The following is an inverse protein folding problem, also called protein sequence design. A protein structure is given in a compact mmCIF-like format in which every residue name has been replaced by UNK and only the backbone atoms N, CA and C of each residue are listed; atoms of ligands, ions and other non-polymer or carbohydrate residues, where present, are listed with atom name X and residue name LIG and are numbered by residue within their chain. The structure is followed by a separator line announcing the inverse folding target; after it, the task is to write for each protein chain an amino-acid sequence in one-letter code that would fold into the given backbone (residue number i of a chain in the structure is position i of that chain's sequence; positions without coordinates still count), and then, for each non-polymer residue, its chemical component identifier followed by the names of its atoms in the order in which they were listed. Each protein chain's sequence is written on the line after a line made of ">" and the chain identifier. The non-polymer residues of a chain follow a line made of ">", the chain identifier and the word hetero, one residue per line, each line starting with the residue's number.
data_IF_642403151320
#
_entry.id   IF_642403151320
#
_cell.length_a   1.000
_cell.length_b   1.000
_cell.length_c   1.000
_cell.angle_alpha   90.00
_cell.angle_beta   90.00
_cell.angle_gamma   90.00
#
_symmetry.space_group_name_H-M   'P 1'
#
loop_
_entity.id
_entity.type
_entity.pdbx_description
1 polymer ?
#
# COMPACT_ATOMS: atom_id res chain seq x y z
N UNK A 1 -26.86 5.82 2.42
CA UNK A 1 -25.65 4.74 2.65
C UNK A 1 -26.23 3.88 4.00
N UNK A 2 -27.24 4.17 4.31
CA UNK A 2 -27.27 3.73 5.53
C UNK A 2 -28.02 2.19 5.24
N UNK A 3 -28.35 2.00 4.07
CA UNK A 3 -29.07 0.41 3.93
C UNK A 3 -27.94 -0.46 3.26
N UNK A 4 -26.27 -0.20 3.29
CA UNK A 4 -25.11 -0.91 3.27
C UNK A 4 -24.36 -0.84 4.27
N UNK A 5 -23.71 -2.21 4.57
CA UNK A 5 -22.69 -1.88 5.88
C UNK A 5 -21.07 -2.16 4.59
N UNK A 6 -20.46 -0.68 4.58
CA UNK A 6 -19.29 -0.81 3.50
C UNK A 6 -18.21 -1.49 4.78
N UNK A 7 -17.61 -2.38 3.20
CA UNK A 7 -16.26 -3.05 4.09
C UNK A 7 -15.47 -3.25 2.94
N UNK A 8 -13.65 -2.68 3.57
CA UNK A 8 -12.51 -2.73 2.26
C UNK A 8 -11.80 -3.41 2.52
N UNK A 9 -10.93 -4.72 1.55
CA UNK A 9 -10.68 -5.21 1.77
C UNK A 9 -9.10 -5.58 0.98
N UNK A 10 -8.10 -5.65 0.75
CA UNK A 10 -6.66 -5.77 0.26
C UNK A 10 -7.08 -6.97 -0.65
N UNK A 11 -7.65 -7.47 -1.87
CA UNK A 11 -8.24 -8.46 -2.83
C UNK A 11 -6.91 -8.73 -2.71
N UNK A 12 -5.86 -8.33 -2.98
CA UNK A 12 -4.11 -8.96 -3.62
C UNK A 12 -3.77 -9.82 -2.24
N UNK A 13 -4.49 -9.74 -1.21
CA UNK A 13 -4.43 -11.16 0.23
C UNK A 13 -4.96 -11.81 0.04
N UNK A 14 -6.78 -11.34 0.25
CA UNK A 14 -7.64 -12.40 0.61
C UNK A 14 -8.05 -13.26 -0.40
N UNK A 15 -8.51 -13.01 -1.87
CA UNK A 15 -7.85 -14.03 -2.47
C UNK A 15 -7.45 -14.72 -2.66
N UNK A 16 -5.93 -14.79 -1.91
CA UNK A 16 -4.95 -15.84 -1.81
C UNK A 16 -4.73 -16.82 -0.77
N UNK A 17 -6.19 -16.18 -0.28
CA UNK A 17 -6.30 -17.38 1.40
C UNK A 17 -6.92 -17.96 0.93
N UNK A 18 -6.00 -19.50 1.74
CA UNK A 18 -6.79 -21.16 1.66
C UNK A 18 -7.82 -21.02 2.62
N UNK A 19 -8.31 -20.18 2.78
CA UNK A 19 -9.42 -20.48 4.41
C UNK A 19 -10.55 -19.51 3.43
N UNK A 20 -11.58 -20.04 4.74
CA UNK A 20 -13.31 -20.02 4.97
C UNK A 20 -13.15 -18.31 3.45
N UNK A 21 -12.32 -17.20 4.43
CA UNK A 21 -12.85 -16.13 4.16
C UNK A 21 -12.31 -16.03 2.92
N UNK A 22 -10.99 -16.30 2.13
CA UNK A 22 -10.79 -16.63 0.94
C UNK A 22 -11.54 -16.84 -0.07
N UNK A 23 -11.76 -18.33 0.14
CA UNK A 23 -12.91 -19.33 -0.29
C UNK A 23 -14.27 -18.40 -1.31
N UNK A 24 -14.41 -17.24 0.17
CA UNK A 24 -15.98 -16.91 0.40
C UNK A 24 -15.84 -15.68 -0.72
N UNK A 25 -14.82 -14.93 -0.73
CA UNK A 25 -14.59 -13.55 -1.53
C UNK A 25 -14.18 -14.16 -2.90
N UNK A 26 -13.69 -15.57 -3.20
CA UNK A 26 -13.56 -15.29 -4.31
C UNK A 26 -15.13 -15.85 -4.66
N UNK A 27 -15.68 -17.12 -4.81
CA UNK A 27 -17.50 -17.18 -4.27
C UNK A 27 -18.26 -15.91 -5.07
N UNK A 28 -17.76 -15.37 -3.76
CA UNK A 28 -18.95 -13.85 -4.41
C UNK A 28 -18.14 -12.96 -6.09
N UNK A 29 -16.63 -13.33 -5.98
CA UNK A 29 -16.35 -12.41 -7.10
C UNK A 29 -16.50 -12.87 -8.48
N UNK A 30 -16.92 -14.26 -8.40
CA UNK A 30 -16.90 -15.26 -9.93
C UNK A 30 -18.66 -15.28 -10.08
N UNK A 31 -19.14 -14.76 -9.26
CA UNK A 31 -20.53 -14.59 -9.39
C UNK A 31 -20.86 -13.13 -10.60
N UNK A 32 -19.74 -12.33 -10.44
CA UNK A 32 -20.18 -10.69 -10.61
C UNK A 32 -19.01 -11.13 -11.83
N UNK A 33 -18.58 -9.55 -12.56
CA UNK A 33 -18.08 -9.03 -13.59
C UNK A 33 -16.14 -9.51 -13.80
N UNK A 34 -15.94 -10.61 -12.75
CA UNK A 34 -14.82 -11.79 -13.10
C UNK A 34 -16.04 -13.23 -13.55
N UNK A 35 -16.94 -13.35 -13.33
CA UNK A 35 -17.26 -14.53 -13.77
C UNK A 35 -17.93 -14.96 -15.30
N UNK A 36 -17.67 -16.20 -15.55
CA UNK A 36 -17.47 -16.65 -17.08
C UNK A 36 -16.27 -16.03 -17.97
N UNK A 37 -15.41 -15.60 -16.85
CA UNK A 37 -14.20 -15.56 -17.90
C UNK A 37 -13.01 -16.82 -18.36
N UNK A 38 -12.57 -17.30 -19.38
CA UNK A 38 -12.04 -18.22 -19.96
C UNK A 38 -10.50 -17.99 -20.08
N UNK A 39 -10.02 -16.63 -19.49
CA UNK A 39 -8.51 -16.36 -19.28
C UNK A 39 -8.28 -16.27 -17.80
N UNK A 40 -7.31 -17.02 -17.32
CA UNK A 40 -7.01 -16.75 -16.06
C UNK A 40 -6.80 -14.95 -15.57
N UNK A 41 -7.52 -14.95 -14.85
CA UNK A 41 -7.11 -13.90 -13.68
C UNK A 41 -6.80 -13.74 -12.49
N UNK A 42 -5.67 -13.20 -12.26
CA UNK A 42 -4.61 -12.96 -10.55
C UNK A 42 -5.36 -12.12 -9.64
N UNK A 43 -6.47 -11.43 -10.67
CA UNK A 43 -7.12 -10.34 -10.00
C UNK A 43 -8.95 -10.37 -9.91
N UNK A 44 -9.38 -10.19 -8.18
CA UNK A 44 -10.81 -10.28 -8.31
C UNK A 44 -10.91 -8.46 -7.57
N UNK A 45 -10.34 -7.56 -8.33
CA UNK A 45 -10.07 -6.09 -8.08
C UNK A 45 -11.93 -5.70 -8.39
N UNK A 46 -12.21 -4.47 -7.81
CA UNK A 46 -13.57 -4.29 -8.18
C UNK A 46 -14.57 -3.95 -6.89
N UNK A 47 -16.18 -3.19 -6.96
CA UNK A 47 -16.59 -3.20 -5.73
C UNK A 47 -18.11 -4.41 -5.85
N UNK A 48 -18.32 -5.02 -4.84
CA UNK A 48 -19.47 -5.73 -4.81
C UNK A 48 -20.42 -5.70 -3.72
N UNK A 49 -21.76 -5.47 -4.41
CA UNK A 49 -23.02 -5.50 -3.10
C UNK A 49 -22.76 -7.06 -3.10
N UNK A 50 -22.96 -7.60 -2.10
CA UNK A 50 -23.62 -9.09 -2.14
C UNK A 50 -24.77 -9.34 -0.65
N UNK A 51 -25.25 -10.08 -0.61
CA UNK A 51 -25.87 -10.96 0.59
C UNK A 51 -25.12 -11.16 1.94
N UNK A 52 -24.84 -11.42 3.26
CA UNK A 52 -24.06 -11.89 4.06
C UNK A 52 -24.09 -13.63 3.84
N UNK A 53 -24.84 -14.45 3.03
CA UNK A 53 -24.16 -15.58 2.50
C UNK A 53 -23.66 -15.97 1.32
N UNK A 54 -23.25 -14.64 0.71
CA UNK A 54 -22.65 -14.25 -0.52
C UNK A 54 -23.39 -14.45 -1.55
N UNK A 55 -24.33 -14.13 -1.46
CA UNK A 55 -25.26 -13.85 -3.10
C UNK A 55 -25.19 -12.64 -3.62
N UNK A 56 -24.31 -12.97 -4.71
CA UNK A 56 -24.19 -11.64 -5.36
C UNK A 56 -25.34 -10.81 -5.79
N UNK A 57 -25.68 -9.06 -5.18
CA UNK A 57 -26.58 -8.86 -5.90
C UNK A 57 -25.93 -7.76 -7.51
N UNK A 58 -24.93 -6.77 -6.88
CA UNK A 58 -24.36 -6.14 -8.46
C UNK A 58 -22.99 -6.11 -8.03
N UNK A 59 -21.88 -6.08 -8.83
CA UNK A 59 -20.47 -5.62 -8.87
C UNK A 59 -20.17 -4.89 -10.31
N UNK A 60 -19.23 -4.07 -10.19
CA UNK A 60 -18.35 -3.20 -10.88
C UNK A 60 -17.10 -3.11 -10.93
N UNK A 61 -15.94 -3.11 -11.88
CA UNK A 61 -14.96 -2.99 -11.84
C UNK A 61 -14.74 -1.00 -12.26
N UNK A 62 -14.97 0.03 -11.69
CA UNK A 62 -14.54 1.36 -12.17
C UNK A 62 -14.39 2.50 -10.82
N UNK A 63 -13.83 2.97 -11.55
CA UNK A 63 -13.21 4.91 -10.42
C UNK A 63 -15.01 5.71 -10.40
N UNK A 64 -15.78 5.91 -11.25
CA UNK A 64 -17.11 6.88 -11.55
C UNK A 64 -17.58 6.48 -10.84
N UNK A 65 -17.68 7.30 -9.63
CA UNK A 65 -18.91 7.33 -8.66
C UNK A 65 -20.10 7.55 -9.12
N UNK A 66 -20.51 8.06 -10.12
CA UNK A 66 -22.05 7.57 -10.42
C UNK A 66 -22.47 6.42 -11.02
N UNK A 67 -21.26 5.65 -11.67
CA UNK A 67 -21.41 4.51 -11.95
C UNK A 67 -21.73 3.86 -10.99
N UNK A 68 -20.59 3.90 -10.06
CA UNK A 68 -20.99 3.42 -8.40
C UNK A 68 -22.36 3.21 -8.02
N UNK A 69 -22.99 4.90 -7.91
CA UNK A 69 -24.14 4.80 -7.09
C UNK A 69 -25.18 3.76 -8.16
N UNK A 70 -25.14 3.92 -9.33
CA UNK A 70 -26.20 3.14 -10.54
C UNK A 70 -25.84 1.41 -9.99
N UNK A 71 -24.39 1.17 -9.48
CA UNK A 71 -24.69 -0.20 -9.35
C UNK A 71 -25.49 -0.43 -7.92
N UNK A 72 -25.04 0.58 -7.28
CA UNK A 72 -25.10 0.12 -5.43
C UNK A 72 -27.12 0.51 -5.87
N UNK A 73 -27.72 0.86 -6.79
CA UNK A 73 -29.33 1.45 -6.57
C UNK A 73 -29.60 -0.41 -7.31
N UNK A 74 -29.21 -0.85 -8.44
CA UNK A 74 -29.35 -2.16 -9.02
C UNK A 74 -29.54 -3.20 -7.64
N UNK A 75 -28.48 -3.40 -6.83
CA UNK A 75 -28.28 -3.24 -5.92
C UNK A 75 -29.53 -3.85 -4.71
N UNK A 76 -29.86 -2.77 -4.67
CA UNK A 76 -31.08 -2.22 -4.03
C UNK A 76 -32.26 -2.88 -3.92
N UNK A 77 -32.57 -2.82 -5.61
CA UNK A 77 -33.96 -2.89 -6.14
C UNK A 77 -33.72 -4.82 -6.10
N UNK A 78 -32.53 -5.58 -6.14
CA UNK A 78 -32.59 -6.72 -5.97
C UNK A 78 -32.98 -7.51 -5.20
N UNK A 79 -32.51 -6.54 -3.96
CA UNK A 79 -32.75 -6.90 -2.11
C UNK A 79 -34.15 -6.53 -2.08
N UNK A 80 -34.80 -5.84 -2.19
CA UNK A 80 -36.24 -5.48 -1.98
C UNK A 80 -36.78 -6.55 -2.63
N UNK A 81 -36.26 -7.83 -3.19
CA UNK A 81 -37.48 -9.11 -3.41
C UNK A 81 -36.98 -10.50 -2.30
N UNK A 82 -38.23 -10.93 -1.86
CA UNK A 82 -38.39 -11.38 -0.67
C UNK A 82 -37.61 -13.02 -0.99
N UNK A 83 -36.26 -13.00 -0.68
CA UNK A 83 -35.60 -14.26 -0.60
C UNK A 83 -35.53 -14.73 1.18
N UNK A 84 -35.21 -15.70 1.22
CA UNK A 84 -35.36 -16.39 2.75
C UNK A 84 -33.51 -15.59 3.31
N UNK A 85 -34.14 -15.08 4.09
CA UNK A 85 -33.11 -13.88 5.04
C UNK A 85 -32.50 -14.88 6.27
N UNK A 86 -32.86 -15.90 5.94
CA UNK A 86 -31.83 -16.67 7.24
C UNK A 86 -30.66 -16.48 7.06
N UNK A 87 -29.92 -15.58 8.03
CA UNK A 87 -28.30 -15.94 8.27
C UNK A 87 -27.83 -17.45 8.78
N UNK A 88 -27.06 -17.45 8.36
CA UNK A 88 -25.98 -18.69 8.76
C UNK A 88 -25.28 -17.63 10.28
N UNK A 89 -25.27 -18.57 11.89
CA UNK A 89 -24.87 -17.95 12.61
C UNK A 89 -23.30 -18.60 12.54
N UNK A 90 -22.32 -17.39 12.58
CA UNK A 90 -20.94 -17.83 12.77
C UNK A 90 -21.00 -19.02 14.16
N UNK A 91 -20.18 -19.85 14.18
CA UNK A 91 -20.44 -20.78 15.03
C UNK A 91 -19.56 -20.01 16.75
N UNK A 92 -20.07 -20.34 17.70
CA UNK A 92 -19.35 -19.97 18.80
C UNK A 92 -18.16 -20.30 19.26
N UNK A 93 -17.23 -19.23 19.49
CA UNK A 93 -15.84 -19.45 19.13
C UNK A 93 -15.49 -19.17 17.90
N UNK A 94 -16.07 -18.66 16.82
CA UNK A 94 -15.39 -18.95 15.57
C UNK A 94 -14.27 -16.96 15.77
N UNK A 95 -12.99 -17.32 15.77
CA UNK A 95 -12.26 -15.65 16.07
C UNK A 95 -11.99 -15.80 14.52
N UNK A 96 -12.43 -14.58 14.03
CA UNK A 96 -11.97 -13.72 12.47
C UNK A 96 -10.47 -13.18 12.40
N UNK A 97 -9.95 -13.11 13.61
CA UNK A 97 -9.02 -12.36 13.73
C UNK A 97 -7.77 -13.27 14.04
N UNK A 98 -8.05 -14.73 14.21
CA UNK A 98 -6.89 -15.42 15.04
C UNK A 98 -5.22 -15.84 14.39
N UNK A 99 -6.13 -15.98 12.88
CA UNK A 99 -5.14 -15.61 11.67
C UNK A 99 -4.08 -14.77 11.20
N UNK A 100 -5.10 -13.35 11.43
CA UNK A 100 -5.49 -12.59 10.35
C UNK A 100 -4.29 -11.43 10.52
N UNK A 101 -2.88 -11.63 10.24
CA UNK A 101 -1.86 -10.93 10.68
C UNK A 101 -2.35 -9.31 9.49
N UNK A 102 -3.08 -9.34 8.37
CA UNK A 102 -3.58 -7.93 8.63
C UNK A 102 -4.42 -6.96 9.50
N UNK A 103 -4.53 -7.70 10.15
CA UNK A 103 -5.45 -6.79 11.20
C UNK A 103 -4.10 -6.27 12.35
N UNK A 104 -3.24 -6.44 12.28
CA UNK A 104 -2.03 -6.38 13.71
C UNK A 104 -1.90 -5.00 13.24
N UNK A 105 -2.25 -3.68 13.50
CA UNK A 105 -2.14 -2.24 14.02
C UNK A 105 -0.48 -2.24 14.78
N UNK A 106 0.22 -1.66 14.28
CA UNK A 106 1.23 -1.46 15.61
C UNK A 106 1.12 -0.68 15.99
N UNK A 107 0.44 -1.21 17.43
CA UNK A 107 0.06 -0.23 18.76
C UNK A 107 1.45 0.44 19.56
N UNK A 108 1.85 1.84 19.73
CA UNK A 108 2.50 2.00 20.23
C UNK A 108 3.47 2.28 19.27
N UNK A 109 3.03 2.44 17.93
CA UNK A 109 4.64 2.41 16.58
C UNK A 109 3.95 3.78 16.20
N UNK A 110 3.84 3.53 14.38
CA UNK A 110 4.02 4.62 13.79
C UNK A 110 3.17 4.48 12.54
N UNK A 111 2.41 4.94 12.60
CA UNK A 111 1.63 4.78 10.56
C UNK A 111 1.60 6.17 9.77
N UNK A 112 2.89 6.19 8.83
CA UNK A 112 2.70 6.91 7.92
C UNK A 112 1.95 6.86 6.55
N UNK A 113 1.13 7.94 5.90
CA UNK A 113 0.85 7.89 4.85
C UNK A 113 1.94 8.53 3.67
N UNK A 114 1.89 7.50 2.80
CA UNK A 114 3.13 7.76 1.48
C UNK A 114 2.46 7.96 0.00
N UNK A 115 2.16 9.14 -0.39
CA UNK A 115 1.97 9.78 -1.26
C UNK A 115 3.18 9.32 -3.02
N UNK A 116 2.53 8.69 -4.23
CA UNK A 116 3.32 8.56 -4.84
C UNK A 116 3.09 9.34 -6.49
N UNK A 117 3.78 10.17 -7.18
CA UNK A 117 2.86 10.79 -8.44
C UNK A 117 4.63 10.95 -9.32
N UNK A 118 4.02 11.02 -10.48
CA UNK A 118 4.97 11.69 -11.76
C UNK A 118 5.16 12.91 -11.00
N UNK A 119 6.70 14.08 -11.33
CA UNK A 119 6.78 14.72 -10.88
C UNK A 119 6.89 15.73 -12.80
N UNK A 120 6.92 17.29 -12.79
CA UNK A 120 7.72 17.94 -13.94
C UNK A 120 8.69 17.19 -14.32
N UNK A 121 8.92 17.24 -15.75
CA UNK A 121 9.84 17.02 -16.77
C UNK A 121 9.66 17.96 -17.96
N UNK A 122 10.56 18.39 -18.84
CA UNK A 122 10.44 19.27 -19.99
C UNK A 122 10.29 18.80 -21.29
N UNK A 123 9.73 17.53 -21.16
CA UNK A 123 9.59 17.13 -22.60
C UNK A 123 8.26 16.52 -22.48
N UNK A 124 7.15 16.85 -21.71
CA UNK A 124 6.12 16.35 -21.52
C UNK A 124 5.03 16.58 -20.32
N UNK A 125 3.76 16.39 -20.85
CA UNK A 125 3.16 17.21 -20.00
C UNK A 125 3.07 15.68 -18.65
N UNK A 126 2.89 16.17 -17.38
CA UNK A 126 2.53 15.25 -15.89
C UNK A 126 1.74 14.46 -16.00
N UNK A 127 1.24 13.08 -15.67
CA UNK A 127 0.68 12.15 -15.45
C UNK A 127 -0.22 12.85 -14.41
N UNK A 128 -1.62 13.27 -14.38
CA UNK A 128 -2.13 13.74 -13.25
C UNK A 128 -2.45 12.41 -12.19
N UNK A 129 -2.37 11.37 -12.56
CA UNK A 129 -2.35 10.23 -11.45
C UNK A 129 -1.36 10.14 -10.61
N UNK A 130 -2.12 9.57 -9.42
CA UNK A 130 -0.97 9.72 -8.01
C UNK A 130 -1.61 8.75 -7.47
N UNK A 131 -0.79 7.92 -6.08
CA UNK A 131 -2.05 7.49 -5.71
C UNK A 131 -0.88 7.10 -4.18
N UNK A 132 -1.88 6.38 -2.93
CA UNK A 132 -1.52 6.37 -1.54
C UNK A 132 -0.59 5.07 -1.55
N UNK A 133 -0.11 4.81 -0.70
CA UNK A 133 -0.24 3.19 0.27
C UNK A 133 -0.02 3.79 1.93
N UNK A 134 0.34 3.11 2.87
CA UNK A 134 0.92 3.04 4.16
C UNK A 134 1.77 2.49 4.23
N UNK A 135 2.88 3.53 5.51
CA UNK A 135 3.54 2.63 6.23
C UNK A 135 4.00 2.43 7.46
N UNK A 136 4.16 1.19 7.89
CA UNK A 136 4.18 1.03 9.57
C UNK A 136 5.40 0.69 10.03
N UNK A 137 5.81 1.30 11.07
CA UNK A 137 6.84 1.17 12.04
C UNK A 137 6.05 0.52 13.46
N UNK A 138 6.87 -0.66 13.81
CA UNK A 138 6.79 -1.14 15.78
C UNK A 138 6.92 0.46 16.61
N UNK A 139 6.48 0.05 17.55
CA UNK A 139 6.91 0.57 18.83
C UNK A 139 8.75 0.76 19.00
N UNK A 140 9.30 -0.46 18.97
CA UNK A 140 10.94 -0.73 18.93
C UNK A 140 11.50 -0.35 17.96
N UNK A 141 10.33 -0.54 16.46
CA UNK A 141 11.34 0.76 15.86
C UNK A 141 11.76 1.97 15.66
N UNK A 142 10.41 2.75 16.07
CA UNK A 142 10.33 3.74 16.43
C UNK A 142 11.32 4.23 17.44
N UNK A 143 11.12 3.48 18.61
CA UNK A 143 12.73 3.82 20.24
C UNK A 143 13.72 3.89 18.89
N UNK A 144 14.04 2.69 18.24
CA UNK A 144 15.61 2.77 17.35
C UNK A 144 15.47 3.92 16.35
N UNK A 145 15.26 4.85 16.22
CA UNK A 145 15.18 5.67 15.76
C UNK A 145 15.97 6.81 16.15
N UNK A 146 15.56 6.90 17.74
CA UNK A 146 16.22 7.63 18.97
C UNK A 146 17.73 7.10 19.12
N UNK A 147 18.47 8.10 19.18
CA UNK A 147 20.07 7.75 20.15
C UNK A 147 19.69 8.02 20.99
N UNK A 148 20.57 6.68 22.19
CA UNK A 148 20.20 7.32 24.09
C UNK A 148 20.86 8.49 24.30
N UNK A 149 21.41 9.35 23.91
CA UNK A 149 22.60 9.90 24.39
C UNK A 149 22.17 11.37 23.09
N UNK A 150 21.51 11.99 22.66
CA UNK A 150 20.86 12.80 21.47
C UNK A 150 21.78 13.74 21.67
N UNK A 151 22.83 14.19 20.97
CA UNK A 151 23.51 15.55 20.62
C UNK A 151 23.39 15.86 19.51
N UNK A 152 22.62 17.75 19.54
CA UNK A 152 23.12 18.23 18.39
C UNK A 152 23.96 18.22 17.39
N UNK A 153 23.98 18.15 16.23
CA UNK A 153 25.01 17.89 15.47
C UNK A 153 25.16 16.26 14.94
N UNK A 154 25.03 15.33 15.77
CA UNK A 154 25.17 13.98 15.74
C UNK A 154 24.87 13.36 14.51
N UNK A 155 25.46 12.94 13.67
CA UNK A 155 24.65 12.26 12.40
C UNK A 155 24.73 10.60 12.72
N UNK A 156 23.91 9.64 12.41
CA UNK A 156 24.04 8.57 12.82
C UNK A 156 23.18 7.42 11.80
N UNK A 157 23.41 6.30 11.43
CA UNK A 157 22.66 5.29 10.53
C UNK A 157 21.48 5.08 11.01
N UNK A 158 20.54 4.93 9.78
CA UNK A 158 18.67 4.70 10.26
C UNK A 158 18.81 3.40 10.63
N UNK A 159 18.34 2.69 10.59
CA UNK A 159 18.01 1.24 11.23
C UNK A 159 18.09 0.32 9.93
N UNK A 160 19.07 -0.30 9.81
CA UNK A 160 19.23 -0.85 8.66
C UNK A 160 18.07 -1.82 8.39
N UNK A 161 17.33 -2.87 9.04
CA UNK A 161 16.18 -3.55 8.55
C UNK A 161 14.75 -2.40 8.25
N UNK A 162 14.63 -1.40 8.67
CA UNK A 162 13.97 -0.54 8.38
C UNK A 162 14.15 0.00 7.14
N UNK A 163 15.15 0.76 6.70
CA UNK A 163 15.70 1.39 5.81
C UNK A 163 15.22 0.76 4.32
N UNK A 164 15.75 -0.68 4.96
CA UNK A 164 15.53 -1.60 3.59
C UNK A 164 14.03 -2.16 3.20
N UNK A 165 13.45 -2.31 4.77
CA UNK A 165 12.05 -2.23 4.25
C UNK A 165 11.36 -1.25 3.62
N UNK A 166 11.66 0.11 4.51
CA UNK A 166 11.03 1.15 3.33
C UNK A 166 11.50 1.02 1.80
N UNK A 167 12.97 0.82 1.62
CA UNK A 167 13.53 0.86 -0.10
C UNK A 167 12.58 -0.34 -0.67
N UNK A 168 12.44 -1.31 0.15
CA UNK A 168 11.92 -2.56 -0.91
C UNK A 168 10.13 -2.69 -1.19
N UNK A 169 9.91 -2.44 -0.12
CA UNK A 169 8.31 -2.73 -0.29
C UNK A 169 8.01 -1.24 -0.20
N UNK A 170 7.93 -0.03 -0.29
CA UNK A 170 7.30 1.40 -0.28
C UNK A 170 7.75 2.45 -1.61
N UNK A 171 9.02 2.30 -1.45
CA UNK A 171 9.60 3.29 -2.73
C UNK A 171 9.26 2.06 -4.03
N UNK A 172 8.76 1.81 -4.58
CA UNK A 172 7.68 1.49 -5.85
C UNK A 172 7.21 2.20 -6.60
N UNK A 173 7.48 1.90 -8.20
CA UNK A 173 6.35 2.99 -9.07
C UNK A 173 5.29 2.42 -8.77
N UNK A 174 4.40 3.05 -7.67
CA UNK A 174 2.79 2.60 -8.32
C UNK A 174 1.54 3.82 -8.57
N UNK A 175 2.55 4.71 -9.03
CA UNK A 175 1.77 6.04 -9.72
C UNK A 175 0.52 6.43 -10.48
N UNK A 176 0.68 4.91 -11.72
CA UNK A 176 -0.16 4.89 -12.70
C UNK A 176 -1.06 3.49 -12.58
N UNK A 177 -0.18 2.39 -11.87
CA UNK A 177 -1.18 1.49 -11.78
C UNK A 177 -0.08 0.60 -10.70
N UNK A 178 -0.07 -1.07 -10.48
CA UNK A 178 0.71 -1.58 -10.05
C UNK A 178 2.19 -2.11 -10.52
N UNK A 179 2.84 -1.89 -9.22
CA UNK A 179 4.22 -2.81 -9.46
C UNK A 179 4.60 -3.85 -8.49
N UNK A 180 5.01 -4.69 -8.85
CA UNK A 180 5.58 -6.01 -7.89
C UNK A 180 6.34 -5.25 -6.87
N UNK A 181 6.94 -5.97 -5.74
CA UNK A 181 7.23 -5.55 -4.79
C UNK A 181 8.84 -5.79 -4.73
N UNK A 182 10.06 -5.12 -4.81
CA UNK A 182 11.49 -4.98 -4.38
C UNK A 182 11.96 -6.98 -4.28
N UNK A 183 12.74 -7.78 -4.69
CA UNK A 183 13.44 -8.59 -3.72
C UNK A 183 14.97 -8.08 -3.35
N UNK A 184 14.87 -9.01 -2.09
CA UNK A 184 16.56 -8.37 -1.66
C UNK A 184 17.43 -8.07 -2.47
N UNK A 185 17.82 -8.92 -3.10
CA UNK A 185 18.80 -8.51 -4.78
C UNK A 185 18.72 -7.54 -5.47
N UNK A 186 17.01 -7.06 -5.88
CA UNK A 186 17.14 -6.02 -6.29
C UNK A 186 17.34 -4.47 -5.74
N UNK A 187 17.76 -4.41 -4.42
CA UNK A 187 18.01 -3.06 -3.54
C UNK A 187 19.81 -3.03 -3.97
N UNK A 188 20.62 -2.02 -5.01
CA UNK A 188 21.53 -2.17 -5.38
C UNK A 188 22.26 -0.48 -4.68
N UNK A 189 21.42 -0.04 -3.75
CA UNK A 189 21.76 1.10 -2.91
C UNK A 189 20.73 1.30 -1.74
N UNK A 190 21.06 1.10 -0.65
CA UNK A 190 20.15 1.97 0.51
C UNK A 190 20.93 2.22 1.54
N UNK A 191 20.90 3.56 1.48
CA UNK A 191 21.59 4.44 2.36
C UNK A 191 21.06 5.25 3.13
N UNK A 192 20.65 5.47 4.38
CA UNK A 192 19.49 6.51 4.82
C UNK A 192 20.46 6.74 6.32
N UNK A 193 20.41 7.99 6.93
CA UNK A 193 20.92 8.62 7.95
C UNK A 193 20.10 9.55 8.96
N UNK A 194 20.15 9.86 9.95
CA UNK A 194 19.25 11.01 10.88
C UNK A 194 20.58 11.40 11.29
N UNK A 195 20.33 12.69 11.48
CA UNK A 195 21.02 14.17 11.96
C UNK A 195 20.63 14.75 13.01
N UNK A 196 20.68 14.60 14.15
CA UNK A 196 20.04 15.45 15.50
C UNK A 196 20.72 16.95 15.06
N UNK A 197 19.32 17.81 14.79
CA UNK A 197 19.37 19.22 14.58
C UNK A 197 19.26 19.94 15.86
N UNK A 198 18.55 19.47 16.66
CA UNK A 198 18.38 20.34 18.11
C UNK A 198 17.93 18.98 18.84
N UNK A 199 18.15 19.33 20.27
CA UNK A 199 17.54 18.77 21.47
C UNK A 199 16.86 19.73 22.44
N UNK A 200 15.55 19.26 23.15
CA UNK A 200 15.47 20.28 24.12
C UNK A 200 14.85 19.26 24.92
N UNK A 201 14.44 19.70 26.52
CA UNK A 201 13.77 18.54 27.27
C UNK A 201 12.76 17.96 26.42
N UNK A 202 11.85 18.90 25.89
CA UNK A 202 10.29 18.29 25.77
C UNK A 202 10.24 17.44 24.03
N UNK A 203 11.67 17.67 23.22
CA UNK A 203 11.76 17.47 21.47
C UNK A 203 12.96 17.00 21.13
N UNK A 204 13.17 16.03 20.28
CA UNK A 204 14.62 15.83 19.31
C UNK A 204 13.83 16.57 17.69
N UNK A 205 14.87 17.26 17.35
CA UNK A 205 14.14 17.43 15.51
C UNK A 205 15.35 16.78 15.10
N UNK A 206 14.99 16.48 14.30
CA UNK A 206 15.88 15.30 13.26
C UNK A 206 15.85 15.69 11.66
N UNK A 207 17.23 15.33 11.03
CA UNK A 207 16.85 15.26 9.57
C UNK A 207 17.28 14.01 9.31
N UNK A 208 16.23 13.87 8.33
CA UNK A 208 16.54 12.25 7.11
C UNK A 208 17.09 12.98 6.22
N UNK A 209 18.40 12.20 5.72
CA UNK A 209 19.13 11.94 4.28
C UNK A 209 19.35 10.50 3.88
N UNK A 210 19.19 10.78 2.65
CA UNK A 210 19.35 8.99 2.13
C UNK A 210 19.51 9.15 0.41
N UNK A 211 19.86 8.09 0.07
CA UNK A 211 19.81 7.36 -1.18
C UNK A 211 19.48 6.12 -1.56
N UNK A 212 18.74 5.85 -2.20
CA UNK A 212 17.91 4.69 -2.44
C UNK A 212 18.39 4.20 -3.56
N UNK A 213 18.88 3.09 -4.72
CA UNK A 213 18.66 2.71 -5.74
C UNK A 213 18.39 1.15 -5.82
N UNK A 214 17.49 0.68 -6.67
CA UNK A 214 16.47 -0.18 -6.61
C UNK A 214 16.28 -0.78 -8.17
N UNK A 215 17.22 -2.12 -8.55
CA UNK A 215 16.75 -2.52 -9.96
C UNK A 215 16.28 -4.07 -10.16
N UNK A 216 15.61 -3.82 -10.99
CA UNK A 216 14.88 -5.66 -11.31
C UNK A 216 15.01 -5.97 -12.89
N UNK A 217 15.30 -7.06 -13.20
CA UNK A 217 14.96 -7.38 -14.68
C UNK A 217 13.95 -7.56 -15.25
N UNK A 218 13.44 -7.98 -15.94
CA UNK A 218 11.81 -8.21 -16.47
C UNK A 218 11.78 -9.08 -15.53
N UNK A 219 10.22 -9.69 -15.14
CA UNK A 219 9.45 -10.63 -14.59
C UNK A 219 9.07 -11.57 -15.77
N UNK A 220 9.03 -11.32 -16.90
CA UNK A 220 8.40 -11.88 -18.16
C UNK A 220 7.11 -12.42 -18.36
N UNK A 221 6.48 -11.70 -17.25
CA UNK A 221 4.83 -11.81 -17.22
C UNK A 221 4.49 -11.06 -18.34
N UNK A 222 3.87 -12.11 -19.16
CA UNK A 222 2.50 -11.05 -19.83
C UNK A 222 1.22 -10.78 -19.84
N UNK A 223 0.41 -9.51 -20.21
CA UNK A 223 -0.90 -9.11 -19.49
C UNK A 223 -2.05 -10.22 -20.67
N UNK A 224 -2.40 -10.96 -19.82
CA UNK A 224 -3.18 -11.86 -20.51
C UNK A 224 -4.66 -11.40 -21.86
N UNK A 225 -4.76 -10.44 -21.12
CA UNK A 225 -5.99 -9.58 -21.56
C UNK A 225 -6.21 -8.65 -22.61
N UNK A 226 -5.03 -7.74 -22.37
CA UNK A 226 -4.54 -6.88 -23.60
C UNK A 226 -3.00 -7.28 -24.41
N UNK A 227 -2.56 -8.55 -24.04
CA UNK A 227 -1.33 -9.04 -25.21
C UNK A 227 -0.03 -8.31 -24.64
N UNK A 228 0.11 -6.73 -24.29
CA UNK A 228 0.84 -6.24 -24.24
C UNK A 228 2.50 -6.63 -23.67
N UNK A 229 3.23 -6.63 -24.52
CA UNK A 229 4.93 -6.57 -23.97
C UNK A 229 4.87 -6.13 -23.02
N UNK A 230 4.99 -5.30 -22.01
CA UNK A 230 4.74 -4.01 -21.21
C UNK A 230 6.52 -4.24 -20.04
N UNK A 231 6.44 -5.63 -20.01
CA UNK A 231 7.28 -5.80 -19.33
C UNK A 231 8.90 -5.82 -19.47
N UNK A 232 9.37 -4.76 -19.12
CA UNK A 232 10.95 -3.93 -19.39
C UNK A 232 11.97 -4.75 -18.03
N UNK A 233 13.46 -4.36 -17.61
CA UNK A 233 14.07 -3.69 -16.90
C UNK A 233 13.44 -2.65 -16.38
N UNK A 234 13.63 -2.66 -15.15
CA UNK A 234 12.61 -1.33 -14.25
C UNK A 234 13.50 -1.03 -12.79
N UNK A 235 13.46 0.19 -12.98
CA UNK A 235 14.58 0.78 -11.73
C UNK A 235 14.11 2.07 -11.22
N UNK A 236 14.29 2.43 -9.51
CA UNK A 236 14.41 3.37 -8.84
C UNK A 236 15.56 4.17 -8.55
N UNK A 237 16.16 5.19 -9.00
CA UNK A 237 16.97 6.36 -8.38
C UNK A 237 16.52 7.19 -7.65
N UNK A 238 16.47 6.90 -6.18
CA UNK A 238 16.01 8.39 -5.26
C UNK A 238 16.71 9.20 -4.42
N UNK A 239 16.93 10.11 -3.88
CA UNK A 239 17.67 11.21 -2.80
C UNK A 239 16.33 11.12 -1.38
N UNK A 240 16.49 11.25 -0.58
CA UNK A 240 15.60 11.09 0.64
C UNK A 240 15.91 12.34 1.22
N UNK A 241 14.87 13.32 1.75
CA UNK A 241 15.23 14.64 2.52
C UNK A 241 13.92 14.62 3.84
N UNK A 242 14.15 15.15 4.90
CA UNK A 242 13.02 14.99 5.92
C UNK A 242 12.76 15.81 7.15
N UNK A 243 12.25 16.19 7.53
CA UNK A 243 12.01 16.95 8.70
C UNK A 243 11.49 15.98 9.52
N UNK A 244 11.93 15.72 11.12
CA UNK A 244 11.10 14.52 11.46
C UNK A 244 11.39 15.33 12.96
N UNK A 245 10.33 15.60 14.50
CA UNK A 245 9.84 16.31 15.42
C UNK A 245 9.69 14.88 16.22
N UNK A 246 10.11 14.65 17.44
CA UNK A 246 10.17 13.89 18.33
C UNK A 246 10.08 14.03 19.52
N UNK A 247 8.73 13.54 19.99
CA UNK A 247 7.89 14.21 21.25
C UNK A 247 8.81 12.80 22.62
N UNK A 248 9.46 13.65 23.65
CA UNK A 248 10.15 13.01 24.11
C UNK A 248 9.18 12.16 25.58
N UNK A 249 8.14 12.94 26.15
CA UNK A 249 7.40 12.67 26.83
C UNK A 249 6.32 11.60 26.35
N UNK A 250 5.84 11.77 25.21
CA UNK A 250 5.10 10.68 24.80
C UNK A 250 5.58 9.92 23.88
N UNK A 251 6.77 9.81 23.09
CA UNK A 251 7.48 9.21 22.72
C UNK A 251 7.21 8.52 21.39
N UNK A 252 6.65 9.71 20.84
CA UNK A 252 5.97 9.55 19.60
C UNK A 252 6.74 10.50 18.38
N UNK A 253 6.39 10.35 17.26
CA UNK A 253 6.77 11.75 16.35
C UNK A 253 5.61 12.44 16.54
N UNK A 254 5.84 13.94 16.54
CA UNK A 254 4.73 15.07 16.48
C UNK A 254 4.84 15.18 14.81
N UNK A 255 5.91 15.19 14.56
CA UNK A 255 5.82 15.27 12.98
C UNK A 255 7.08 14.26 12.13
N UNK A 256 6.59 13.85 10.71
CA UNK A 256 7.41 13.25 10.18
C UNK A 256 7.29 13.73 8.28
N UNK A 257 7.82 14.79 8.06
CA UNK A 257 7.93 14.94 6.88
C UNK A 257 8.98 14.92 5.98
N UNK A 258 8.97 13.76 5.25
CA UNK A 258 9.84 13.72 4.24
C UNK A 258 9.59 13.00 2.73
N UNK A 259 10.24 13.66 1.85
CA UNK A 259 10.30 13.31 0.20
C UNK A 259 11.02 11.92 -0.46
N UNK A 260 11.41 11.48 -0.99
CA UNK A 260 11.72 10.99 -1.63
C UNK A 260 11.96 10.91 -3.65
N UNK A 261 12.80 11.29 -3.52
CA UNK A 261 12.51 12.11 -5.06
C UNK A 261 13.97 12.13 -5.93
N UNK A 262 13.73 11.22 -7.55
CA UNK A 262 14.61 10.96 -8.37
C UNK A 262 14.10 11.15 -9.43
N UNK A 263 14.73 9.52 -10.18
CA UNK A 263 14.36 9.08 -11.38
C UNK A 263 13.47 7.07 -11.19
N UNK A 264 12.84 7.29 -12.38
CA UNK A 264 12.08 5.79 -12.38
C UNK A 264 12.25 5.43 -14.14
N UNK A 265 12.24 4.16 -14.21
CA UNK A 265 12.67 3.58 -15.40
C UNK A 265 12.28 2.13 -15.67
N UNK A 266 11.69 1.88 -16.91
CA UNK A 266 11.01 0.47 -17.33
C UNK A 266 9.93 0.40 -16.76
N UNK A 267 8.56 -0.90 -17.37
CA UNK A 267 7.70 -0.82 -17.01
C UNK A 267 7.20 -2.34 -16.66
N UNK A 268 6.45 -2.39 -16.23
CA UNK A 268 5.78 -3.46 -15.23
C UNK A 268 4.62 -4.31 -16.22
N UNK A 269 4.02 -5.31 -16.03
CA UNK A 269 2.80 -5.77 -16.86
C UNK A 269 1.27 -4.76 -16.39
N UNK A 270 1.64 -4.30 -15.14
CA UNK A 270 -0.09 -3.72 -14.75
C UNK A 270 0.54 -2.25 -14.04
N UNK A 271 1.70 -1.76 -14.49
CA UNK A 271 1.56 -0.09 -13.98
C UNK A 271 1.69 1.06 -14.80
N UNK A 272 1.03 0.33 -16.41
CA UNK A 272 0.02 1.19 -17.66
C UNK A 272 1.85 2.30 -17.84
N UNK A 273 2.94 1.59 -17.75
CA UNK A 273 4.22 2.52 -17.97
C UNK A 273 4.47 1.92 -19.65
N UNK A 274 4.12 1.40 -20.19
CA UNK A 274 3.84 0.87 -21.73
C UNK A 274 4.39 2.12 -22.52
N UNK A 275 4.30 3.38 -22.73
CA UNK A 275 4.04 4.53 -23.49
C UNK A 275 4.98 5.77 -22.92
N UNK A 276 5.58 4.78 -21.46
CA UNK A 276 5.98 6.11 -20.64
C UNK A 276 7.78 5.35 -20.16
N UNK A 277 8.67 4.61 -20.69
CA UNK A 277 9.55 3.47 -19.86
C UNK A 277 10.92 4.51 -19.08
N UNK A 278 10.51 6.31 -19.21
CA UNK A 278 11.49 6.88 -18.34
C UNK A 278 13.44 6.17 -19.10
N UNK A 279 14.45 6.48 -18.35
CA UNK A 279 13.93 7.17 -17.18
C UNK A 279 13.45 8.92 -17.35
N UNK A 280 12.58 8.76 -15.86
CA UNK A 280 11.74 9.66 -15.74
C UNK A 280 11.40 10.46 -14.53
N UNK A 281 11.33 11.62 -14.02
CA UNK A 281 11.14 12.31 -12.63
C UNK A 281 9.87 11.86 -11.89
N UNK A 282 10.43 11.16 -10.62
CA UNK A 282 9.29 10.48 -9.59
C UNK A 282 9.37 10.99 -8.44
N UNK A 283 8.27 11.31 -7.39
CA UNK A 283 8.43 11.91 -6.76
C UNK A 283 7.54 10.90 -5.45
N UNK A 284 7.84 10.81 -3.71
CA UNK A 284 7.40 9.83 -2.70
C UNK A 284 7.17 11.24 -1.78
N UNK A 285 5.74 11.36 -1.43
CA UNK A 285 6.21 12.44 0.36
C UNK A 285 5.37 11.28 1.30
N UNK A 286 5.82 11.37 2.35
CA UNK A 286 5.95 10.97 3.27
C UNK A 286 5.60 11.60 4.51
N UNK A 287 4.24 11.76 5.37
CA UNK A 287 3.75 12.36 6.25
C UNK A 287 3.06 11.46 7.30
N UNK A 288 2.71 11.82 9.08
CA UNK A 288 1.63 10.85 9.65
C UNK A 288 0.98 10.56 9.45
N UNK A 289 0.39 9.49 9.31
CA UNK A 289 -1.14 9.40 9.14
C UNK A 289 -2.00 9.85 10.67
N UNK A 290 -3.73 10.19 9.97
CA UNK A 290 -4.38 10.34 11.50
C UNK A 290 -4.56 9.23 12.17
N UNK A 291 -4.93 9.25 13.45
CA UNK A 291 -5.38 8.74 14.80
C UNK A 291 -7.03 8.25 13.56
N UNK A 292 -7.01 7.39 12.75
CA UNK A 292 -8.05 7.12 11.88
C UNK A 292 -8.55 5.89 11.49
N UNK A 293 -9.48 5.23 11.31
CA UNK A 293 -9.51 3.91 10.85
C UNK A 293 -9.43 3.89 9.49
N UNK A 294 -9.17 5.00 8.70
CA UNK A 294 -8.59 4.93 7.28
C UNK A 294 -7.63 5.01 7.16
N UNK A 295 -6.77 5.58 8.05
CA UNK A 295 -5.36 5.90 8.11
C UNK A 295 -4.57 4.83 8.86
N UNK A 296 -5.01 3.85 9.53
CA UNK A 296 -4.54 2.80 9.95
C UNK A 296 -5.11 1.64 8.78
N UNK A 297 -5.60 1.72 7.60
CA UNK A 297 -5.48 0.76 7.02
C UNK A 297 -3.67 -0.13 6.22
N UNK A 298 -3.86 -1.46 6.42
CA UNK A 298 -2.14 -1.86 6.34
C UNK A 298 -2.18 -1.65 5.13
N UNK A 299 -0.37 -1.55 5.13
CA UNK A 299 0.38 -0.89 3.84
C UNK A 299 -0.09 -2.24 2.35
N UNK A 300 -0.30 -1.98 1.26
CA UNK A 300 -0.76 -2.79 0.23
C UNK A 300 0.25 -4.15 0.12
N UNK A 301 1.60 -3.97 1.02
CA UNK A 301 2.72 -4.74 0.55
C UNK A 301 2.82 -5.74 2.21
N UNK A 302 1.37 -5.49 2.46
CA UNK A 302 1.67 -6.17 4.05
C UNK A 302 1.50 -7.93 3.95
N UNK A 303 2.28 -8.67 4.60
CA UNK A 303 2.37 -10.28 5.07
C UNK A 303 2.94 -10.35 5.85
N UNK A 304 2.20 -11.65 6.13
CA UNK A 304 2.79 -12.52 7.76
C UNK A 304 4.22 -12.13 7.96
N UNK A 305 5.26 -11.58 7.37
CA UNK A 305 6.06 -11.13 7.27
C UNK A 305 6.98 -9.74 7.33
N UNK A 306 6.13 -9.32 7.31
CA UNK A 306 6.00 -7.90 6.80
C UNK A 306 7.26 -7.15 7.61
N UNK A 307 6.95 -7.29 9.18
CA UNK A 307 8.16 -6.71 10.07
C UNK A 307 9.48 -7.57 9.84
N UNK A 308 9.52 -8.70 9.23
CA UNK A 308 10.60 -9.46 9.32
C UNK A 308 11.46 -9.25 7.80
N UNK A 309 10.82 -8.20 6.83
CA UNK A 309 10.98 -8.25 5.30
C UNK A 309 12.15 -7.11 5.36
N UNK A 310 13.66 -7.98 5.38
CA UNK A 310 14.89 -7.40 4.67
C UNK A 310 15.46 -7.53 3.51
#
# INVERSE_FOLDING_TARGET
>A
MDQFIPVADNCSYTQNLSDASGEFFCLVAEQGHYGGRTLPTNTRQGLYACTINGELLASINTRDGNQVAEMMRQALQKWSQPEDQSAEKAPPGYDHHAKNWYGVYPEGGVALNLYVRDLPRQSAQVDPRWNLDHIWFTADEVSGLIPENPVTGHSYSFPQPLSRRIAKLHLVDIARGESPRWKSDDLKRVEMRLRVQQVTPDQIDLYLEGTVRNEAEPSHNINPFTRQKADMPRGVELELRGYLNYNRSAKKFDRFDATASGLRWGATTYNARFDDLGPAPIGFALELAADSNIDRTPPQAIAANYFQSV
#
